data_IF_722564048695
#
_entry.id   IF_722564048695
#
_cell.length_a   1.000
_cell.length_b   1.000
_cell.length_c   1.000
_cell.angle_alpha   90.00
_cell.angle_beta   90.00
_cell.angle_gamma   90.00
#
_symmetry.space_group_name_H-M   'P 1'
#
loop_
_entity.id
_entity.type
_entity.pdbx_description
1 polymer ?
#
# COMPACT_ATOMS: atom_id res chain seq x y z
N UNK A 1 70.93 -3.06 -29.53
CA UNK A 1 69.94 -4.27 -30.13
C UNK A 1 68.95 -4.75 -29.33
N UNK A 2 67.67 -3.56 -29.29
CA UNK A 2 66.37 -3.75 -30.76
C UNK A 2 65.90 -5.26 -30.24
N UNK A 3 64.57 -5.32 -29.44
CA UNK A 3 62.82 -6.01 -29.88
C UNK A 3 62.56 -6.05 -28.45
N UNK A 4 61.59 -5.41 -28.10
CA UNK A 4 60.01 -5.50 -28.93
C UNK A 4 59.63 -6.67 -28.26
N UNK A 5 58.40 -6.88 -27.16
CA UNK A 5 57.31 -6.72 -27.90
C UNK A 5 56.39 -6.20 -26.42
N UNK A 6 55.15 -5.74 -27.30
CA UNK A 6 54.00 -5.10 -26.61
C UNK A 6 52.87 -6.30 -26.33
N UNK A 7 52.29 -6.97 -25.20
CA UNK A 7 51.27 -7.82 -24.93
C UNK A 7 50.36 -6.66 -24.26
N UNK A 8 49.05 -6.38 -25.14
CA UNK A 8 48.37 -5.78 -24.83
C UNK A 8 47.21 -7.03 -24.76
N UNK A 9 46.63 -7.40 -22.98
CA UNK A 9 45.40 -7.87 -22.94
C UNK A 9 44.61 -7.21 -23.40
N UNK A 10 43.23 -7.48 -24.58
CA UNK A 10 42.12 -7.00 -24.63
C UNK A 10 41.09 -8.16 -23.99
N UNK A 11 41.05 -7.84 -22.80
CA UNK A 11 39.92 -8.16 -21.75
C UNK A 11 38.62 -7.81 -22.06
N UNK A 12 37.52 -7.45 -23.04
CA UNK A 12 36.84 -7.00 -23.76
C UNK A 12 35.87 -7.44 -23.89
N UNK A 13 34.66 -7.43 -24.12
CA UNK A 13 32.95 -7.84 -24.69
C UNK A 13 32.59 -9.37 -24.68
N UNK A 14 32.12 -9.89 -23.09
CA UNK A 14 31.50 -11.18 -22.94
C UNK A 14 29.96 -11.26 -21.92
N UNK A 15 29.53 -10.07 -21.54
CA UNK A 15 28.50 -9.95 -20.40
C UNK A 15 27.37 -9.44 -20.92
N UNK A 16 27.24 -9.01 -22.32
CA UNK A 16 25.84 -8.04 -22.50
C UNK A 16 24.52 -9.37 -23.05
N UNK A 17 24.80 -10.35 -23.04
CA UNK A 17 23.06 -10.92 -23.96
C UNK A 17 22.60 -11.60 -23.11
N UNK A 18 23.35 -11.63 -21.38
CA UNK A 18 22.02 -12.52 -20.46
C UNK A 18 21.07 -11.74 -19.97
N UNK A 19 21.28 -10.03 -19.39
CA UNK A 19 20.20 -9.56 -19.21
C UNK A 19 18.84 -9.06 -19.60
N UNK A 20 18.87 -9.09 -21.24
CA UNK A 20 17.83 -9.12 -21.78
C UNK A 20 16.57 -9.93 -22.43
N UNK A 21 17.25 -10.99 -21.86
CA UNK A 21 16.40 -12.68 -21.59
C UNK A 21 15.64 -12.67 -20.73
N UNK A 22 16.37 -12.40 -19.50
CA UNK A 22 15.54 -12.79 -17.94
C UNK A 22 14.82 -11.38 -17.45
N UNK A 23 14.74 -10.44 -18.45
CA UNK A 23 13.56 -9.15 -18.14
C UNK A 23 12.39 -9.66 -18.76
N UNK A 24 12.75 -10.34 -19.71
CA UNK A 24 11.16 -10.42 -20.65
C UNK A 24 10.52 -11.44 -20.00
N UNK A 25 11.11 -12.64 -19.45
CA UNK A 25 10.61 -13.83 -18.38
C UNK A 25 9.84 -13.42 -17.50
N UNK A 26 10.91 -12.14 -16.90
CA UNK A 26 9.67 -11.72 -15.78
C UNK A 26 9.14 -10.46 -15.64
N UNK A 27 8.72 -9.82 -17.13
CA UNK A 27 7.48 -9.27 -17.63
C UNK A 27 6.45 -10.10 -17.48
N UNK A 28 6.13 -11.09 -18.04
CA UNK A 28 5.78 -11.95 -18.54
C UNK A 28 4.35 -13.00 -17.53
N UNK A 29 5.85 -13.37 -16.47
CA UNK A 29 5.20 -13.44 -15.31
C UNK A 29 4.62 -12.64 -14.52
N UNK A 30 5.22 -11.16 -14.17
CA UNK A 30 4.21 -10.54 -13.47
C UNK A 30 3.05 -10.01 -14.16
N UNK A 31 2.81 -10.26 -15.21
CA UNK A 31 1.42 -9.97 -16.02
C UNK A 31 0.50 -11.37 -16.04
N UNK A 32 0.86 -12.17 -15.55
CA UNK A 32 0.22 -13.55 -15.13
C UNK A 32 -0.41 -13.51 -14.15
N UNK A 33 0.46 -12.80 -13.00
CA UNK A 33 0.32 -12.68 -11.33
C UNK A 33 -0.71 -11.65 -11.29
N UNK A 34 -0.72 -10.48 -12.20
CA UNK A 34 -1.59 -9.49 -12.15
C UNK A 34 -3.07 -9.92 -12.74
N UNK A 35 -3.20 -10.66 -13.35
CA UNK A 35 -4.09 -11.03 -14.50
C UNK A 35 -4.80 -12.61 -13.51
N UNK A 36 -4.09 -12.95 -12.52
CA UNK A 36 -4.86 -14.01 -11.79
C UNK A 36 -5.07 -13.15 -10.36
N UNK A 37 -4.98 -12.24 -10.02
CA UNK A 37 -5.67 -11.14 -8.94
C UNK A 37 -6.01 -10.32 -9.48
N UNK A 38 -7.42 -11.15 -9.77
CA UNK A 38 -8.90 -10.44 -9.96
C UNK A 38 -9.53 -9.71 -8.90
N UNK A 39 -9.70 -10.12 -7.81
CA UNK A 39 -10.25 -9.37 -6.18
C UNK A 39 -9.53 -9.53 -5.29
N UNK A 40 -8.64 -8.51 -4.81
CA UNK A 40 -7.71 -9.15 -3.53
C UNK A 40 -8.01 -9.38 -2.23
N UNK A 41 -9.46 -9.24 -1.85
CA UNK A 41 -10.29 -10.08 -1.22
C UNK A 41 -10.20 -11.47 -1.42
N UNK A 42 -10.77 -12.11 -2.51
CA UNK A 42 -10.55 -13.86 -3.25
C UNK A 42 -9.39 -13.79 -3.95
N UNK A 43 -8.83 -13.64 -4.07
CA UNK A 43 -6.84 -13.80 -4.37
C UNK A 43 -6.08 -13.63 -3.47
N UNK A 44 -6.00 -13.48 -2.24
CA UNK A 44 -5.19 -12.52 -1.49
C UNK A 44 -4.17 -13.50 -1.43
N UNK A 45 -3.98 -14.72 -1.69
CA UNK A 45 -2.59 -15.54 -1.85
C UNK A 45 -1.80 -15.12 -3.44
N UNK A 46 -2.33 -14.89 -4.11
CA UNK A 46 -1.91 -13.61 -5.45
C UNK A 46 -1.39 -12.63 -5.05
N UNK A 47 -2.35 -11.89 -3.79
CA UNK A 47 -1.55 -10.47 -4.01
C UNK A 47 -0.70 -10.94 -2.82
N UNK A 48 -0.51 -11.96 -2.06
CA UNK A 48 0.63 -12.19 -1.41
C UNK A 48 2.14 -12.48 -1.97
N UNK A 49 1.84 -13.26 -3.20
CA UNK A 49 2.85 -13.87 -4.36
C UNK A 49 3.44 -12.39 -4.66
N UNK A 50 2.73 -11.17 -5.60
CA UNK A 50 3.11 -10.34 -5.85
C UNK A 50 3.92 -9.44 -5.01
N UNK A 51 3.10 -9.48 -3.55
CA UNK A 51 3.56 -8.65 -2.44
C UNK A 51 5.35 -9.31 -2.36
N UNK A 52 5.59 -10.50 -2.57
CA UNK A 52 6.48 -11.29 -1.83
C UNK A 52 7.80 -10.90 -3.01
N UNK A 53 7.27 -10.67 -4.19
CA UNK A 53 8.41 -10.53 -4.99
C UNK A 53 8.15 -9.11 -5.83
N UNK A 54 7.78 -7.87 -5.72
CA UNK A 54 6.96 -6.93 -5.72
C UNK A 54 8.43 -6.11 -5.97
N UNK A 55 8.89 -5.84 -4.43
CA UNK A 55 10.44 -4.75 -4.55
C UNK A 55 10.91 -5.47 -5.95
N UNK A 56 11.65 -6.64 -6.12
CA UNK A 56 12.18 -7.31 -7.15
C UNK A 56 11.94 -6.74 -8.64
N UNK A 57 10.63 -6.55 -8.52
CA UNK A 57 9.90 -6.49 -9.61
C UNK A 57 9.36 -5.00 -10.12
N UNK A 58 9.79 -4.41 -9.44
CA UNK A 58 9.48 -3.10 -9.13
C UNK A 58 9.17 -2.47 -11.33
N UNK A 59 9.65 -2.67 -11.55
CA UNK A 59 9.98 -2.20 -12.96
C UNK A 59 9.01 -2.57 -13.65
N UNK A 60 8.81 -4.07 -13.76
CA UNK A 60 7.58 -4.44 -14.25
C UNK A 60 6.40 -4.26 -14.14
N UNK A 61 6.09 -4.00 -12.55
CA UNK A 61 4.70 -3.30 -12.33
C UNK A 61 4.50 -1.59 -13.03
N UNK A 62 5.95 -1.12 -12.55
CA UNK A 62 5.70 0.18 -13.77
C UNK A 62 5.23 0.03 -14.76
N UNK A 63 6.05 -1.04 -15.79
CA UNK A 63 5.83 -0.78 -16.68
C UNK A 63 4.25 -1.40 -17.50
N UNK A 64 4.28 -2.34 -16.27
CA UNK A 64 2.29 -2.99 -16.39
C UNK A 64 1.22 -1.07 -16.24
N UNK A 65 1.90 -0.30 -16.04
CA UNK A 65 0.87 1.09 -15.66
C UNK A 65 0.35 1.30 -17.12
N UNK A 66 1.39 1.19 -18.28
CA UNK A 66 1.01 1.56 -19.44
C UNK A 66 0.58 0.53 -20.66
N UNK A 67 0.20 -0.74 -19.69
CA UNK A 67 -0.48 -1.90 -20.17
C UNK A 67 -1.92 -1.71 -20.76
N UNK A 68 -2.59 -2.10 -22.37
CA UNK A 68 -3.61 -1.65 -22.91
C UNK A 68 -4.28 -2.49 -22.24
N UNK A 69 -4.41 -3.32 -21.17
CA UNK A 69 -5.12 -4.02 -20.50
C UNK A 69 -5.54 -2.99 -19.41
N UNK A 70 -6.98 -2.35 -19.24
CA UNK A 70 -7.15 -1.45 -18.24
C UNK A 70 -7.06 -2.01 -16.54
N UNK A 71 -7.44 -3.17 -16.93
CA UNK A 71 -7.33 -3.78 -15.39
C UNK A 71 -6.24 -4.55 -15.30
N UNK A 72 -5.30 -4.42 -16.18
CA UNK A 72 -3.47 -5.07 -15.63
C UNK A 72 -3.29 -4.02 -14.99
N UNK A 73 -3.31 -2.30 -15.53
CA UNK A 73 -2.63 -1.25 -15.45
C UNK A 73 -3.67 -0.61 -13.70
N UNK A 74 -4.45 -1.38 -13.56
CA UNK A 74 -5.56 -1.01 -12.43
C UNK A 74 -5.03 -1.85 -11.48
N UNK A 75 -4.68 -3.40 -11.62
CA UNK A 75 -4.05 -4.15 -10.57
C UNK A 75 -2.28 -3.44 -10.15
N UNK A 76 -1.88 -2.81 -11.47
CA UNK A 76 0.05 -3.06 -11.27
C UNK A 76 -0.16 -1.70 -10.13
N UNK A 77 -1.25 -0.87 -9.91
CA UNK A 77 -1.41 0.59 -9.30
C UNK A 77 -1.50 0.07 -7.68
N UNK A 78 -2.90 -0.94 -8.09
CA UNK A 78 -2.55 -1.72 -6.23
C UNK A 78 -1.43 -2.02 -5.33
N UNK A 79 -1.06 -3.28 -6.40
CA UNK A 79 0.03 -3.89 -5.83
C UNK A 79 1.30 -2.83 -5.43
N UNK A 80 1.96 -1.93 -6.71
CA UNK A 80 2.50 -0.22 -6.26
C UNK A 80 2.23 -0.12 -4.65
N UNK A 81 0.97 0.57 -4.63
CA UNK A 81 1.07 1.40 -2.94
C UNK A 81 0.97 0.39 -2.16
N UNK A 82 0.40 -1.36 -2.17
CA UNK A 82 1.08 -2.03 -1.26
C UNK A 82 2.01 -2.02 -0.94
N UNK A 83 3.05 -2.43 -1.93
CA UNK A 83 4.52 -2.20 -1.51
C UNK A 83 5.31 -1.04 -0.96
N UNK A 84 4.55 0.21 -1.59
CA UNK A 84 4.98 1.35 -1.41
C UNK A 84 6.77 1.75 -1.48
N UNK A 85 7.04 0.80 -2.11
CA UNK A 85 8.11 1.24 -3.02
C UNK A 85 8.51 2.70 -3.35
N UNK A 86 9.45 3.34 -3.02
CA UNK A 86 9.90 4.85 -3.71
C UNK A 86 9.61 4.45 -5.21
N UNK A 87 10.06 3.89 -6.25
CA UNK A 87 10.57 3.57 -7.39
C UNK A 87 9.45 3.88 -7.89
N UNK A 88 8.13 2.84 -7.31
CA UNK A 88 7.17 2.20 -8.15
C UNK A 88 6.19 3.57 -7.86
N UNK A 89 6.13 3.76 -6.45
CA UNK A 89 5.39 5.36 -6.09
C UNK A 89 5.81 6.50 -7.19
N UNK A 90 6.83 6.60 -7.40
CA UNK A 90 6.78 7.63 -8.32
C UNK A 90 6.76 7.04 -9.56
N UNK A 91 6.59 6.16 -10.77
CA UNK A 91 6.05 5.60 -11.86
C UNK A 91 4.90 5.48 -11.58
N UNK A 92 4.00 5.26 -10.74
CA UNK A 92 2.53 5.50 -10.42
C UNK A 92 2.30 6.92 -10.89
N UNK A 93 2.84 8.01 -9.81
CA UNK A 93 2.55 9.55 -9.95
C UNK A 93 3.19 9.91 -11.54
N UNK A 94 4.09 9.60 -12.24
CA UNK A 94 4.36 9.94 -13.84
C UNK A 94 3.27 9.35 -14.14
N UNK A 95 2.45 7.80 -14.35
CA UNK A 95 1.31 7.40 -15.27
C UNK A 95 0.56 8.68 -14.75
N UNK A 96 -0.21 8.57 -13.18
CA UNK A 96 -0.80 9.17 -13.56
C UNK A 96 -1.10 10.78 -13.82
N UNK A 97 -0.35 11.36 -14.22
CA UNK A 97 0.05 12.46 -14.46
C UNK A 97 -0.08 13.01 -16.26
N UNK A 98 -0.30 11.93 -17.05
CA UNK A 98 -0.80 11.87 -17.99
C UNK A 98 -2.12 11.29 -18.02
N UNK A 99 -2.98 10.77 -16.99
CA UNK A 99 -3.96 10.57 -17.32
C UNK A 99 -5.12 11.82 -16.80
N UNK A 100 -6.45 12.27 -17.77
CA UNK A 100 -6.83 13.38 -17.41
C UNK A 100 -8.19 13.13 -16.52
N UNK A 101 -8.39 11.99 -16.20
CA UNK A 101 -8.92 11.50 -14.56
C UNK A 101 -8.65 9.77 -14.05
N UNK A 102 -8.42 9.78 -13.05
CA UNK A 102 -7.83 8.30 -12.72
C UNK A 102 -8.67 8.06 -11.24
N UNK A 103 -8.76 6.50 -11.22
CA UNK A 103 -9.58 6.04 -10.11
C UNK A 103 -8.20 5.65 -9.29
N UNK A 104 -8.54 6.16 -7.71
CA UNK A 104 -7.17 5.93 -6.66
C UNK A 104 -7.62 4.60 -5.98
N UNK A 105 -6.92 3.38 -5.96
CA UNK A 105 -7.57 2.21 -5.74
C UNK A 105 -6.09 1.26 -5.27
N UNK A 106 -6.35 0.96 -3.83
CA UNK A 106 -5.52 0.20 -3.06
C UNK A 106 -5.28 0.97 -1.48
N UNK A 107 -4.55 0.55 -0.91
CA UNK A 107 -3.73 1.04 0.09
C UNK A 107 -3.16 2.81 -0.31
N UNK A 108 -3.14 3.61 1.07
CA UNK A 108 -2.54 4.90 1.04
C UNK A 108 -1.26 4.59 2.01
N UNK A 109 0.18 4.71 0.94
CA UNK A 109 1.30 4.21 2.18
C UNK A 109 1.63 5.79 2.59
N UNK A 110 2.01 5.67 3.65
CA UNK A 110 2.94 6.81 4.10
C UNK A 110 4.42 6.69 3.84
N UNK A 111 5.16 7.79 3.52
CA UNK A 111 4.40 9.42 3.76
C UNK A 111 3.86 9.40 3.26
N UNK A 112 2.65 10.57 3.48
CA UNK A 112 1.67 11.14 2.23
C UNK A 112 2.74 12.14 1.66
N UNK A 113 2.25 12.06 -0.26
CA UNK A 113 2.79 13.10 -0.81
C UNK A 113 1.64 14.23 -1.68
N UNK A 114 2.72 14.90 -2.10
CA UNK A 114 1.54 16.06 -2.76
C UNK A 114 0.28 16.01 -3.72
N UNK A 115 0.71 14.21 -3.91
CA UNK A 115 -0.67 14.24 -5.16
C UNK A 115 -1.77 13.64 -4.27
N UNK A 116 -0.88 12.67 -2.51
CA UNK A 116 -2.10 12.20 -2.12
C UNK A 116 -2.71 13.61 -1.45
N UNK A 117 -2.28 14.22 -1.18
CA UNK A 117 -2.91 16.04 -0.82
C UNK A 117 -4.31 16.29 -1.91
N UNK A 118 -3.35 16.63 -2.76
CA UNK A 118 -4.53 16.84 -4.06
C UNK A 118 -5.94 16.04 -4.13
N UNK A 119 -6.05 14.36 -3.88
CA UNK A 119 -6.99 13.77 -4.12
C UNK A 119 -7.57 14.23 -2.90
N UNK A 120 -6.92 14.21 -1.82
CA UNK A 120 -8.11 14.57 -0.47
C UNK A 120 -8.72 15.77 -0.85
N UNK A 121 -7.77 16.65 -1.07
CA UNK A 121 -8.73 17.99 -1.45
C UNK A 121 -9.77 18.22 -2.52
N UNK A 122 -9.50 17.14 -3.55
CA UNK A 122 -10.70 17.20 -4.75
C UNK A 122 -11.81 16.03 -4.41
N UNK A 123 -11.54 15.12 -3.45
CA UNK A 123 -12.50 14.21 -3.44
C UNK A 123 -12.95 13.92 -2.27
N UNK A 124 -12.43 14.69 -1.01
CA UNK A 124 -13.12 14.44 0.34
C UNK A 124 -13.25 16.11 1.00
N UNK A 125 -12.33 16.96 1.20
CA UNK A 125 -12.53 18.30 1.39
C UNK A 125 -14.00 19.44 0.18
N UNK A 126 -13.35 18.92 -0.48
CA UNK A 126 -14.25 20.28 -1.94
C UNK A 126 -15.56 19.31 -2.34
N UNK A 127 -16.04 18.37 -1.68
CA UNK A 127 -17.04 17.14 -1.88
C UNK A 127 -18.16 17.20 -0.68
N UNK A 128 -19.38 16.77 -0.46
CA UNK A 128 -19.87 16.70 0.24
C UNK A 128 -19.67 15.56 1.04
N UNK A 129 -19.54 15.20 2.80
CA UNK A 129 -19.34 13.75 2.90
C UNK A 129 -19.81 12.71 2.52
N UNK A 130 -21.43 12.50 2.00
CA UNK A 130 -22.25 11.50 1.92
C UNK A 130 -21.24 11.06 0.05
N UNK A 131 -20.24 11.98 -0.12
CA UNK A 131 -19.79 11.61 -1.38
C UNK A 131 -18.26 10.58 -1.49
N UNK A 132 -17.64 10.75 -0.11
CA UNK A 132 -16.91 9.94 0.20
C UNK A 132 -16.17 8.62 0.80
N UNK A 133 -16.43 8.06 -0.66
CA UNK A 133 -16.30 6.73 -1.15
C UNK A 133 -14.74 6.15 -0.59
N UNK A 134 -14.22 5.46 0.47
CA UNK A 134 -13.04 5.28 0.54
C UNK A 134 -12.21 6.02 1.47
N UNK A 135 -13.04 6.98 2.38
CA UNK A 135 -12.41 7.92 2.92
C UNK A 135 -11.77 7.59 4.42
N UNK A 136 -11.39 6.30 4.80
CA UNK A 136 -10.94 5.74 5.65
C UNK A 136 -9.63 5.82 5.56
N UNK A 137 -8.91 5.12 4.20
CA UNK A 137 -7.38 4.69 4.14
C UNK A 137 -6.54 5.57 4.16
N UNK A 138 -7.36 7.03 3.55
CA UNK A 138 -6.44 8.21 3.92
C UNK A 138 -6.84 9.07 5.38
N UNK A 139 -8.03 8.89 5.88
CA UNK A 139 -8.42 9.40 7.25
C UNK A 139 -7.08 8.80 8.34
N UNK A 140 -6.81 6.89 8.03
CA UNK A 140 -5.89 6.69 8.61
C UNK A 140 -4.13 7.33 8.07
N UNK A 141 -3.82 7.22 6.90
CA UNK A 141 -3.01 7.60 6.34
C UNK A 141 -2.15 8.93 6.99
N UNK A 142 -3.64 9.70 7.24
CA UNK A 142 -3.09 11.39 7.62
C UNK A 142 -2.68 11.21 8.94
N UNK A 143 -3.77 10.40 9.76
CA UNK A 143 -2.96 10.40 11.50
C UNK A 143 -1.86 9.53 11.81
N UNK A 144 -1.52 8.85 10.55
CA UNK A 144 -0.18 8.16 11.15
C UNK A 144 1.09 8.73 10.11
N UNK A 145 0.94 9.95 9.16
CA UNK A 145 1.69 10.62 8.18
C UNK A 145 2.30 11.50 9.49
N UNK A 146 1.17 12.10 10.32
CA UNK A 146 1.96 12.93 11.57
C UNK A 146 2.56 14.24 11.08
N UNK A 147 2.88 15.16 9.92
CA UNK A 147 3.36 16.09 9.68
C UNK A 147 2.52 16.59 9.67
N UNK A 148 3.10 18.01 9.71
CA UNK A 148 2.05 19.48 10.41
C UNK A 148 0.85 19.84 9.07
N UNK A 149 1.50 19.31 7.67
CA UNK A 149 0.78 19.11 7.00
C UNK A 149 -0.60 18.34 6.84
N UNK A 150 -0.06 16.84 7.50
CA UNK A 150 -1.42 15.59 7.52
C UNK A 150 -2.16 16.23 8.65
N UNK A 151 -1.58 16.79 9.73
CA UNK A 151 -2.65 17.36 10.91
C UNK A 151 -3.59 18.08 10.64
N UNK A 152 -3.18 19.05 9.98
CA UNK A 152 -3.73 20.64 9.81
C UNK A 152 -4.80 19.98 8.54
N UNK A 153 -4.65 19.20 7.54
CA UNK A 153 -5.93 18.14 6.69
C UNK A 153 -6.80 16.96 7.27
N UNK A 154 -5.84 16.81 7.99
CA UNK A 154 -6.89 16.02 8.85
C UNK A 154 -7.95 16.79 10.13
N UNK A 155 -7.39 17.76 10.61
CA UNK A 155 -8.26 18.72 11.14
C UNK A 155 -9.31 19.31 10.68
N UNK A 156 -8.65 19.54 9.24
CA UNK A 156 -10.13 20.25 8.51
C UNK A 156 -11.22 19.22 7.78
N UNK A 157 -10.62 18.19 7.73
CA UNK A 157 -12.14 16.57 7.18
C UNK A 157 -12.93 16.15 8.87
N UNK A 158 -12.08 16.40 9.77
CA UNK A 158 -12.97 16.32 11.07
C UNK A 158 -13.71 17.32 10.81
N UNK A 159 -13.50 18.69 11.01
CA UNK A 159 -14.50 19.44 11.10
C UNK A 159 -15.79 19.53 9.85
N UNK A 160 -15.66 19.07 9.26
CA UNK A 160 -16.65 18.93 7.62
C UNK A 160 -17.02 17.91 8.17
N UNK A 161 -16.84 16.53 8.91
CA UNK A 161 -17.28 15.31 8.76
C UNK A 161 -18.80 15.80 10.39
N UNK A 162 -18.10 16.46 10.88
CA UNK A 162 -18.86 16.85 12.50
C UNK A 162 -20.02 16.52 12.14
N UNK A 163 -20.97 16.94 10.78
CA UNK A 163 -22.19 17.42 10.58
C UNK A 163 -22.74 15.90 9.81
N UNK A 164 -21.90 14.77 9.77
CA UNK A 164 -22.52 14.15 9.00
C UNK A 164 -23.44 12.71 9.84
N UNK A 165 -24.46 12.02 9.49
CA UNK A 165 -24.50 10.88 10.42
C UNK A 165 -23.76 9.86 10.62
N UNK A 166 -24.12 9.61 11.88
CA UNK A 166 -23.19 8.48 12.85
C UNK A 166 -22.74 7.46 12.41
N UNK A 167 -23.07 6.68 11.24
CA UNK A 167 -23.10 5.90 10.42
C UNK A 167 -22.26 5.42 9.23
N UNK A 168 -21.31 6.99 9.20
CA UNK A 168 -20.39 6.67 8.04
C UNK A 168 -18.84 5.92 8.18
N UNK A 169 -18.31 5.51 7.15
CA UNK A 169 -17.40 4.87 7.06
C UNK A 169 -16.27 5.87 7.30
N UNK A 170 -16.62 6.84 7.01
CA UNK A 170 -15.94 8.36 7.26
C UNK A 170 -15.62 8.82 8.93
N UNK A 171 -16.99 8.38 9.30
CA UNK A 171 -17.01 8.89 10.88
C UNK A 171 -16.44 8.14 11.53
N UNK A 172 -17.12 6.63 11.50
CA UNK A 172 -15.97 5.74 12.26
C UNK A 172 -14.86 5.82 12.19
N UNK A 173 -13.82 5.96 10.88
CA UNK A 173 -12.55 6.66 11.49
C UNK A 173 -11.81 7.40 11.69
N UNK A 174 -12.59 8.43 11.59
CA UNK A 174 -12.53 9.75 12.47
C UNK A 174 -12.14 9.23 14.22
N UNK A 175 -13.61 9.06 14.54
CA UNK A 175 -13.94 8.45 15.69
C UNK A 175 -13.04 7.34 16.36
N UNK A 176 -12.52 6.43 15.69
CA UNK A 176 -11.41 5.42 15.63
C UNK A 176 -9.91 6.53 16.08
N UNK A 177 -9.67 7.25 15.09
CA UNK A 177 -8.60 8.00 15.19
C UNK A 177 -8.50 8.26 16.42
N UNK A 178 -9.68 9.92 16.78
CA UNK A 178 -9.78 10.83 18.18
C UNK A 178 -9.48 10.10 19.43
N UNK A 179 -10.43 8.85 19.26
CA UNK A 179 -10.16 7.64 20.52
C UNK A 179 -8.63 7.44 20.75
N UNK A 180 -7.85 7.10 19.82
CA UNK A 180 -7.22 6.14 20.03
C UNK A 180 -5.37 6.25 20.02
N UNK A 181 -5.54 7.53 19.63
CA UNK A 181 -4.29 8.26 19.20
C UNK A 181 -3.29 7.55 18.41
N UNK A 182 -3.12 7.71 17.46
CA UNK A 182 -2.41 7.05 16.52
C UNK A 182 -0.97 6.72 16.60
N UNK A 183 -0.17 5.42 17.23
CA UNK A 183 0.77 5.56 17.23
C UNK A 183 1.69 4.94 15.91
N UNK A 184 2.57 5.60 14.82
CA UNK A 184 3.27 5.15 13.72
C UNK A 184 4.75 4.03 13.94
N UNK A 185 4.84 4.20 15.26
CA UNK A 185 6.16 2.48 15.71
C UNK A 185 5.13 1.66 16.67
N UNK A 186 5.08 0.55 16.42
CA UNK A 186 4.71 -0.47 16.81
C UNK A 186 5.35 -0.93 18.09
N UNK A 187 4.92 -0.95 19.24
CA UNK A 187 5.26 -1.90 20.31
C UNK A 187 4.61 -3.29 21.07
N UNK A 188 5.51 -4.07 21.63
CA UNK A 188 5.00 -5.03 21.97
C UNK A 188 5.53 -6.44 21.51
N UNK A 189 4.75 -7.47 20.49
CA UNK A 189 5.41 -8.71 20.77
C UNK A 189 5.97 -8.92 19.30
N UNK A 190 6.92 -10.21 19.27
CA UNK A 190 7.60 -10.29 18.54
C UNK A 190 6.83 -10.98 17.33
N UNK A 191 5.51 -11.69 17.07
CA UNK A 191 4.61 -11.77 16.16
C UNK A 191 3.96 -11.03 15.90
N UNK A 192 4.21 -10.95 14.06
CA UNK A 192 4.04 -9.56 13.27
C UNK A 192 2.58 -9.21 13.19
N UNK A 193 1.66 -10.43 13.50
CA UNK A 193 0.17 -10.05 13.57
C UNK A 193 -0.32 -10.07 14.88
N UNK A 194 0.08 -10.73 15.48
CA UNK A 194 -0.22 -9.98 17.16
C UNK A 194 0.06 -8.91 17.50
N UNK A 195 1.30 -8.67 16.95
CA UNK A 195 2.21 -7.05 17.36
C UNK A 195 1.12 -5.95 16.13
N UNK A 196 0.61 -6.22 14.87
CA UNK A 196 -0.44 -5.31 14.46
C UNK A 196 -1.78 -5.09 15.45
N UNK A 197 -2.08 -6.01 16.01
CA UNK A 197 -3.57 -6.19 16.38
C UNK A 197 -3.37 -5.58 17.80
N UNK A 198 -2.19 -5.42 18.63
CA UNK A 198 -2.17 -4.87 19.65
C UNK A 198 -2.09 -3.36 19.25
N UNK A 199 -1.88 -2.75 18.40
CA UNK A 199 -1.33 -1.29 17.99
C UNK A 199 -2.48 -0.98 16.91
N UNK A 200 -3.77 -1.49 17.24
CA UNK A 200 -5.17 -1.91 15.98
C UNK A 200 -5.57 -0.20 16.46
N UNK A 201 -5.29 1.07 16.14
CA UNK A 201 -6.18 2.37 16.53
C UNK A 201 -7.24 1.98 15.74
N UNK A 202 -7.38 1.16 14.48
CA UNK A 202 -8.46 1.35 13.65
C UNK A 202 -9.90 0.25 13.85
N UNK A 203 -9.37 -0.47 15.36
CA UNK A 203 -10.35 -1.32 15.66
C UNK A 203 -10.62 -0.76 17.01
N UNK A 204 -12.12 -0.74 16.88
CA UNK A 204 -12.84 -0.15 18.57
C UNK A 204 -12.71 -1.33 19.72
N UNK A 205 -12.84 -0.34 20.80
CA UNK A 205 -12.00 -1.40 21.72
C UNK A 205 -13.10 -2.52 22.15
N UNK A 206 -14.79 -2.05 21.74
CA UNK A 206 -15.39 -2.95 22.13
C UNK A 206 -15.42 -4.40 20.79
N UNK A 207 -14.51 -3.66 19.60
CA UNK A 207 -14.31 -5.30 18.59
C UNK A 207 -13.58 -6.15 19.03
N UNK A 208 -12.21 -5.73 19.67
CA UNK A 208 -10.89 -6.65 20.07
C UNK A 208 -11.17 -7.64 20.17
N UNK A 209 -12.34 -7.92 21.06
CA UNK A 209 -12.34 -9.43 21.26
C UNK A 209 -13.40 -10.48 20.36
N UNK A 210 -13.41 -9.85 18.86
CA UNK A 210 -14.08 -10.30 17.59
C UNK A 210 -12.75 -10.17 16.75
N UNK A 211 -11.89 -9.44 17.01
CA UNK A 211 -10.61 -9.13 16.04
C UNK A 211 -9.49 -10.36 16.13
N UNK A 212 -9.14 -10.86 15.07
CA UNK A 212 -7.94 -11.54 15.02
C UNK A 212 -6.87 -11.07 13.59
N UNK A 213 -6.09 -11.45 13.94
CA UNK A 213 -4.90 -11.33 12.97
C UNK A 213 -4.11 -11.98 12.39
N UNK A 214 -3.91 -12.37 10.96
CA UNK A 214 -2.65 -12.85 10.63
C UNK A 214 -1.58 -12.64 9.40
N UNK A 215 -0.81 -12.99 9.47
CA UNK A 215 0.52 -12.78 8.68
C UNK A 215 0.26 -13.17 7.10
N UNK A 216 0.12 -12.59 6.31
CA UNK A 216 0.15 -12.78 5.01
C UNK A 216 1.37 -13.59 4.15
N UNK A 217 2.16 -12.53 4.43
CA UNK A 217 3.57 -12.78 3.82
C UNK A 217 4.33 -11.60 4.09
N UNK A 218 5.55 -12.15 3.71
CA UNK A 218 6.69 -10.80 4.10
C UNK A 218 7.12 -10.29 2.63
N UNK A 219 7.72 -9.38 2.32
CA UNK A 219 8.48 -9.11 1.22
C UNK A 219 9.92 -9.78 0.93
N UNK A 220 10.37 -10.13 0.10
CA UNK A 220 11.42 -10.69 -0.40
C UNK A 220 12.55 -10.02 0.53
N UNK A 221 12.98 -8.76 0.86
CA UNK A 221 13.60 -8.30 1.60
C UNK A 221 13.62 -8.42 3.45
N UNK A 222 12.30 -8.99 3.48
CA UNK A 222 11.21 -9.37 4.72
C UNK A 222 11.86 -7.71 5.50
N UNK A 223 11.39 -6.83 4.96
CA UNK A 223 11.66 -5.10 5.64
C UNK A 223 10.08 -4.61 5.69
N UNK A 224 8.94 -5.47 4.60
CA UNK A 224 7.89 -5.28 4.98
C UNK A 224 6.83 -6.46 5.17
N UNK A 225 5.91 -6.57 5.89
CA UNK A 225 4.82 -7.74 6.01
C UNK A 225 3.49 -6.79 5.93
N UNK A 226 2.72 -7.90 4.80
CA UNK A 226 1.12 -7.62 4.79
C UNK A 226 0.71 -9.16 5.84
N UNK A 227 -0.10 -8.27 6.16
CA UNK A 227 -1.06 -8.76 7.81
C UNK A 227 -2.79 -8.33 7.07
N UNK A 228 -3.43 -9.47 7.37
CA UNK A 228 -4.79 -9.23 7.64
C UNK A 228 -5.32 -9.47 8.99
N UNK A 229 -6.48 -8.16 8.82
CA UNK A 229 -7.04 -8.20 10.22
C UNK A 229 -8.05 -8.36 9.67
N UNK A 230 -9.26 -9.15 10.70
CA UNK A 230 -10.55 -9.72 10.60
C UNK A 230 -11.30 -9.40 11.74
N UNK A 231 -12.44 -8.63 11.60
CA UNK A 231 -13.57 -8.65 12.73
C UNK A 231 -14.61 -8.89 12.64
N UNK A 232 -14.92 -10.25 13.35
CA UNK A 232 -16.31 -11.35 13.38
C UNK A 232 -17.05 -10.74 14.39
N UNK A 233 -17.99 -9.85 14.25
CA UNK A 233 -19.13 -9.51 15.15
C UNK A 233 -20.51 -10.22 15.00
N UNK A 234 -20.44 -11.58 14.26
CA UNK A 234 -21.54 -12.64 13.67
C UNK A 234 -21.59 -12.21 11.68
N UNK A 235 -22.62 -12.89 11.02
CA UNK A 235 -22.18 -13.24 10.06
C UNK A 235 -22.71 -12.38 8.69
N UNK A 236 -23.40 -11.43 9.17
CA UNK A 236 -23.69 -10.07 8.46
C UNK A 236 -22.32 -8.87 9.46
N UNK A 237 -21.65 -8.65 10.26
CA UNK A 237 -21.15 -7.72 10.41
C UNK A 237 -19.48 -8.31 10.60
N UNK A 238 -18.72 -8.45 9.43
CA UNK A 238 -17.32 -8.80 9.51
C UNK A 238 -16.73 -7.47 8.73
N UNK A 239 -15.60 -7.00 9.26
CA UNK A 239 -15.05 -6.27 8.42
C UNK A 239 -13.38 -6.89 8.12
N UNK A 240 -12.54 -6.76 6.93
CA UNK A 240 -11.75 -7.00 6.73
C UNK A 240 -10.66 -5.87 6.45
N UNK A 241 -9.54 -6.27 7.05
CA UNK A 241 -8.59 -5.28 6.52
C UNK A 241 -7.50 -5.81 6.16
N UNK A 242 -6.52 -5.09 5.26
CA UNK A 242 -5.14 -4.79 5.12
C UNK A 242 -3.99 -3.98 5.88
N UNK A 243 -3.36 -4.51 6.51
CA UNK A 243 -2.40 -3.62 6.97
C UNK A 243 -1.40 -3.83 6.94
N UNK A 244 -0.63 -3.04 5.96
CA UNK A 244 0.89 -2.95 5.69
C UNK A 244 1.85 -2.55 6.77
N UNK A 245 2.80 -3.05 7.23
CA UNK A 245 4.33 -2.71 8.03
C UNK A 245 4.91 -2.57 7.78
N UNK A 246 6.39 -1.85 7.70
CA UNK A 246 7.22 -2.17 7.34
C UNK A 246 8.78 -1.54 8.76
N UNK A 247 10.11 -1.88 8.61
CA UNK A 247 11.18 -1.79 9.20
C UNK A 247 11.14 -0.62 9.56
N UNK A 248 11.68 -0.30 10.85
CA UNK A 248 12.00 1.36 11.11
C UNK A 248 13.40 1.11 12.01
N UNK A 249 14.07 0.83 11.86
CA UNK A 249 15.36 0.67 12.81
C UNK A 249 15.40 -0.63 12.77
N UNK A 250 15.13 -0.88 14.67
CA UNK A 250 14.86 -2.04 14.95
C UNK A 250 13.34 -2.15 15.58
N UNK A 251 12.66 -1.10 15.08
CA UNK A 251 10.94 -1.32 15.28
C UNK A 251 10.46 -1.85 13.97
N UNK A 252 9.29 -2.12 14.09
CA UNK A 252 7.83 -2.09 12.99
C UNK A 252 7.51 -0.71 13.04
N UNK A 253 6.79 0.03 12.13
CA UNK A 253 5.74 0.89 11.93
C UNK A 253 4.60 0.20 10.97
N UNK A 254 3.84 1.31 11.18
CA UNK A 254 2.57 0.93 10.12
C UNK A 254 2.83 1.77 8.65
N UNK A 255 2.66 1.10 7.37
CA UNK A 255 3.36 1.68 6.15
C UNK A 255 1.70 2.08 5.50
N UNK A 256 0.69 1.07 5.88
CA UNK A 256 -0.70 1.14 5.42
C UNK A 256 -1.89 0.30 5.57
N UNK A 257 -3.03 0.90 6.01
CA UNK A 257 -4.47 0.61 6.48
C UNK A 257 -4.97 0.75 5.61
N UNK A 258 -6.22 -0.10 4.72
CA UNK A 258 -7.06 -0.40 4.23
C UNK A 258 -8.40 -1.07 4.32
N UNK A 259 -9.19 -0.58 4.57
CA UNK A 259 -10.59 -1.56 4.60
C UNK A 259 -11.04 -1.98 3.16
N UNK A 260 -10.96 -3.48 3.26
CA UNK A 260 -10.84 -4.21 1.97
C UNK A 260 -12.76 -4.71 1.53
N UNK A 261 -13.42 -5.39 2.97
CA UNK A 261 -14.51 -5.79 2.65
C UNK A 261 -15.04 -5.30 3.97
N UNK A 262 -16.54 -5.19 3.89
CA UNK A 262 -17.35 -5.13 4.77
C UNK A 262 -18.52 -5.32 4.85
N UNK A 263 -19.25 -6.20 5.65
CA UNK A 263 -20.76 -7.18 5.35
C UNK A 263 -21.49 -6.42 6.21
#
# INVERSE_FOLDING_TARGET
MIRSIFAIFILGCFCVLTAFGQSQMTYQSTLRLLNEMRDVLINRDKLAKLFRVGDERISDLVKALDDPNPDISFRAQIVIRYLGNENGMKGLFEWYSKQGKFRVAGPVPIPLRERDYKVICTQYINEPPENWVRSESYIYALALDSSPKAKEVLKKLIRIAGNLAEATVANRAIRQVQANQPAKILIGKQDLAELVLSNAFFVSSNDRKYASARLLTLNGARDKALIEVHINRGALSEEWYHVVIKKCGQNWCFLSITLIAMS
#
